data_IF_938349339654
#
_entry.id   IF_938349339654
#
_cell.length_a   1.000
_cell.length_b   1.000
_cell.length_c   1.000
_cell.angle_alpha   90.00
_cell.angle_beta   90.00
_cell.angle_gamma   90.00
#
_symmetry.space_group_name_H-M   'P 1'
#
loop_
_entity.id
_entity.type
_entity.pdbx_description
1 polymer ?
#
# COMPACT_ATOMS: atom_id res chain seq x y z
N UNK A 1 -42.43 1.23 -24.71
CA UNK A 1 -41.75 1.09 -23.76
C UNK A 1 -40.04 1.42 -23.85
N UNK A 2 -40.01 2.42 -23.11
CA UNK A 2 -38.20 3.24 -23.20
C UNK A 2 -37.24 2.11 -22.43
N UNK A 3 -36.56 1.38 -23.10
CA UNK A 3 -35.32 0.66 -22.29
C UNK A 3 -34.58 1.36 -21.75
N UNK A 4 -34.80 1.83 -20.37
CA UNK A 4 -33.69 2.43 -19.66
C UNK A 4 -32.17 1.69 -19.92
N UNK A 5 -31.90 2.04 -21.33
CA UNK A 5 -30.17 1.77 -21.22
C UNK A 5 -29.25 2.35 -19.57
N UNK A 6 -29.59 1.35 -18.62
CA UNK A 6 -28.93 1.73 -17.30
C UNK A 6 -27.40 2.16 -18.07
N UNK A 7 -27.12 4.15 -16.99
CA UNK A 7 -26.05 4.03 -17.56
C UNK A 7 -24.99 3.49 -16.76
N UNK A 8 -23.78 2.80 -17.76
CA UNK A 8 -22.58 1.97 -17.04
C UNK A 8 -21.54 2.88 -16.42
N UNK A 9 -20.85 3.23 -15.63
CA UNK A 9 -19.89 3.86 -14.61
C UNK A 9 -18.60 3.42 -14.42
N UNK A 10 -17.39 3.44 -14.49
CA UNK A 10 -16.52 2.87 -13.35
C UNK A 10 -16.85 3.22 -11.79
N UNK A 11 -16.63 2.10 -11.20
CA UNK A 11 -16.34 2.56 -9.19
C UNK A 11 -15.09 3.02 -9.79
N UNK A 12 -15.07 3.93 -8.21
CA UNK A 12 -13.50 4.73 -7.92
C UNK A 12 -12.84 3.67 -7.49
N UNK A 13 -11.40 3.36 -7.47
CA UNK A 13 -11.07 2.29 -6.99
C UNK A 13 -9.67 2.72 -6.21
N UNK A 14 -9.12 2.09 -5.92
CA UNK A 14 -7.69 2.10 -4.52
C UNK A 14 -7.07 0.86 -4.63
N UNK A 15 -6.09 0.85 -5.10
CA UNK A 15 -5.16 -0.45 -4.96
C UNK A 15 -3.31 -0.15 -3.97
N UNK A 16 -2.94 -0.94 -3.42
CA UNK A 16 -1.48 -1.38 -2.86
C UNK A 16 -0.52 -2.81 -3.52
N UNK A 17 0.26 -3.09 -2.85
CA UNK A 17 0.88 -3.75 -3.47
C UNK A 17 1.68 -4.56 -1.88
N UNK A 18 1.90 -5.68 -2.26
CA UNK A 18 2.17 -6.80 -1.03
C UNK A 18 3.52 -7.90 -1.96
N UNK A 19 4.25 -8.10 -1.06
CA UNK A 19 5.35 -9.00 -1.40
C UNK A 19 4.21 -10.09 -2.72
N UNK A 20 3.32 -10.95 -1.83
CA UNK A 20 2.69 -12.43 -2.84
C UNK A 20 1.70 -11.59 -3.87
N UNK A 21 0.82 -10.75 -2.95
CA UNK A 21 -0.33 -10.49 -3.59
C UNK A 21 -0.59 -8.83 -3.66
N UNK A 22 -1.02 -8.88 -4.75
CA UNK A 22 -1.67 -7.07 -5.28
C UNK A 22 -3.40 -6.95 -4.69
N UNK A 23 -3.33 -5.88 -4.01
CA UNK A 23 -5.27 -5.53 -3.22
C UNK A 23 -5.76 -4.31 -4.18
N UNK A 24 -6.84 -4.73 -4.47
CA UNK A 24 -7.93 -3.29 -5.12
C UNK A 24 -9.06 -3.41 -4.31
N UNK A 25 -9.31 -2.36 -4.32
CA UNK A 25 -10.64 -2.02 -3.24
C UNK A 25 -11.46 -1.20 -4.35
N UNK A 26 -12.84 -1.78 -5.23
CA UNK A 26 -13.90 -1.20 -5.28
C UNK A 26 -14.83 -0.43 -4.07
N UNK A 27 -14.44 0.65 -4.35
CA UNK A 27 -15.33 1.59 -3.28
C UNK A 27 -16.61 1.93 -3.97
N UNK A 28 -17.51 0.88 -3.56
CA UNK A 28 -19.27 0.79 -4.10
C UNK A 28 -20.24 -0.09 -3.04
N UNK A 29 -20.49 1.05 -2.02
CA UNK A 29 -21.66 1.07 -1.43
C UNK A 29 -22.81 0.28 -1.71
N UNK A 30 -23.44 -0.78 -0.63
CA UNK A 30 -24.62 -1.64 -0.49
C UNK A 30 -24.60 -1.99 -2.32
N UNK A 31 -23.57 -2.37 -2.46
CA UNK A 31 -23.34 -2.96 -4.03
C UNK A 31 -24.44 -4.36 -3.72
N UNK A 32 -24.49 -4.89 -5.20
CA UNK A 32 -25.56 -6.00 -5.27
C UNK A 32 -24.63 -6.73 -6.41
N UNK A 33 -25.28 -8.08 -6.99
CA UNK A 33 -25.17 -8.88 -7.73
C UNK A 33 -23.21 -8.76 -7.70
N UNK A 34 -23.09 -8.98 -7.14
CA UNK A 34 -21.55 -8.68 -7.52
C UNK A 34 -20.97 -9.54 -8.34
N UNK A 35 -19.98 -9.57 -9.35
CA UNK A 35 -19.25 -9.80 -10.13
C UNK A 35 -17.70 -9.90 -10.88
N UNK A 36 -16.66 -10.80 -10.27
CA UNK A 36 -15.75 -10.38 -10.79
C UNK A 36 -15.01 -11.92 -11.33
N UNK A 37 -13.94 -11.39 -12.23
CA UNK A 37 -13.86 -12.28 -12.89
C UNK A 37 -12.11 -11.99 -13.08
N UNK A 38 -11.55 -13.45 -12.69
CA UNK A 38 -9.65 -13.04 -12.78
C UNK A 38 -9.58 -13.67 -13.80
N UNK A 39 -8.71 -13.08 -14.61
CA UNK A 39 -8.08 -13.97 -15.72
C UNK A 39 -6.21 -13.48 -15.46
N UNK A 40 -5.70 -14.12 -16.40
CA UNK A 40 -3.86 -13.82 -15.68
C UNK A 40 -3.18 -12.45 -15.92
N UNK A 41 -4.12 -11.69 -16.99
CA UNK A 41 -3.11 -10.32 -16.64
C UNK A 41 -4.69 -9.28 -16.70
N UNK A 42 -5.63 -9.43 -16.06
CA UNK A 42 -6.75 -8.99 -16.63
C UNK A 42 -7.63 -9.27 -14.97
N UNK A 43 -8.50 -8.12 -14.96
CA UNK A 43 -9.61 -8.54 -14.18
C UNK A 43 -10.18 -7.72 -14.58
N UNK A 44 -12.39 -8.33 -14.46
CA UNK A 44 -12.82 -7.48 -14.91
C UNK A 44 -13.62 -7.74 -13.41
N UNK A 45 -14.44 -6.06 -13.21
CA UNK A 45 -15.60 -5.99 -12.06
C UNK A 45 -16.68 -5.56 -12.91
N UNK A 46 -17.74 -6.04 -12.13
CA UNK A 46 -19.30 -5.25 -12.38
C UNK A 46 -20.05 -5.87 -10.88
N UNK A 47 -21.25 -4.64 -11.12
CA UNK A 47 -22.01 -4.74 -9.52
C UNK A 47 -23.32 -3.92 -9.26
N UNK A 48 -24.39 -4.35 -8.99
CA UNK A 48 -25.52 -3.07 -9.21
C UNK A 48 -25.50 -2.10 -8.04
N UNK A 49 -25.92 -1.48 -8.30
CA UNK A 49 -26.11 -0.08 -7.03
C UNK A 49 -27.69 0.17 -7.11
N UNK A 50 -28.45 0.39 -5.52
CA UNK A 50 -29.66 0.87 -5.22
C UNK A 50 -30.77 0.55 -6.45
N UNK A 51 -32.08 0.86 -6.03
CA UNK A 51 -33.20 0.31 -6.31
C UNK A 51 -33.26 0.38 -8.37
N UNK A 52 -32.38 1.28 -8.43
CA UNK A 52 -32.38 2.10 -9.84
C UNK A 52 -31.99 1.24 -10.75
N UNK A 53 -30.64 0.26 -9.69
CA UNK A 53 -30.26 -1.19 -10.92
C UNK A 53 -29.31 0.19 -11.76
N UNK A 54 -28.32 0.79 -11.07
CA UNK A 54 -26.82 1.19 -11.60
C UNK A 54 -25.95 0.60 -11.50
N UNK A 55 -25.18 0.16 -12.90
CA UNK A 55 -24.41 -0.53 -13.08
C UNK A 55 -22.99 -0.27 -13.37
N UNK A 56 -22.14 -0.53 -12.18
CA UNK A 56 -20.98 -0.11 -12.14
C UNK A 56 -19.87 -1.24 -12.85
N UNK A 57 -18.92 -1.01 -13.82
CA UNK A 57 -18.23 -2.20 -14.35
C UNK A 57 -16.64 -1.18 -14.74
N UNK A 58 -15.72 -2.26 -14.12
CA UNK A 58 -14.34 -1.42 -13.99
C UNK A 58 -13.64 -2.86 -15.23
N UNK A 59 -13.07 -2.42 -15.79
CA UNK A 59 -12.14 -3.60 -16.76
C UNK A 59 -10.20 -2.88 -16.51
N UNK A 60 -9.48 -3.94 -15.50
CA UNK A 60 -7.96 -3.49 -15.80
C UNK A 60 -7.21 -4.76 -16.66
N UNK A 61 -6.68 -4.01 -17.47
CA UNK A 61 -5.54 -4.89 -17.76
C UNK A 61 -3.95 -4.54 -17.17
N UNK A 62 -3.85 -5.73 -16.02
CA UNK A 62 -2.91 -5.61 -15.26
C UNK A 62 -1.36 -5.69 -15.60
N UNK A 63 -0.45 -4.57 -14.86
CA UNK A 63 0.69 -4.81 -15.19
C UNK A 63 1.75 -5.88 -14.90
N UNK A 64 1.29 -7.50 -13.83
CA UNK A 64 1.88 -8.32 -14.47
C UNK A 64 1.22 -9.22 -14.09
N UNK A 65 1.42 -10.68 -14.67
CA UNK A 65 0.55 -12.28 -14.38
C UNK A 65 0.28 -12.46 -12.56
N UNK A 66 -0.99 -12.85 -12.75
CA UNK A 66 -1.47 -13.16 -11.74
C UNK A 66 -1.99 -14.93 -12.04
N UNK A 67 -2.25 -15.59 -10.47
CA UNK A 67 -2.65 -16.80 -10.22
C UNK A 67 -4.11 -16.38 -10.31
N UNK A 68 -5.13 -17.19 -11.08
CA UNK A 68 -6.41 -16.61 -11.68
C UNK A 68 -7.57 -17.76 -10.15
N UNK A 69 -6.29 -19.05 -10.11
CA UNK A 69 -7.16 -19.88 -8.60
C UNK A 69 -6.90 -19.48 -7.44
N UNK A 70 -5.54 -18.56 -6.89
CA UNK A 70 -5.50 -18.10 -6.14
C UNK A 70 -5.89 -16.56 -5.51
N UNK A 71 -6.80 -16.01 -6.65
CA UNK A 71 -7.55 -14.97 -6.39
C UNK A 71 -8.37 -15.22 -6.00
N UNK A 72 -8.88 -14.16 -4.92
CA UNK A 72 -10.51 -13.78 -4.72
C UNK A 72 -10.71 -12.43 -4.31
N UNK A 73 -12.00 -12.44 -4.36
CA UNK A 73 -12.61 -10.81 -3.71
C UNK A 73 -13.41 -11.22 -1.91
N UNK A 74 -13.74 -10.12 -1.61
CA UNK A 74 -14.56 -10.19 -0.69
C UNK A 74 -15.29 -8.84 -0.52
N UNK A 75 -16.82 -8.85 -0.76
CA UNK A 75 -18.01 -8.06 -0.29
C UNK A 75 -17.96 -7.50 0.92
N UNK A 76 -18.25 -6.40 1.10
CA UNK A 76 -18.75 -5.68 2.18
C UNK A 76 -19.88 -4.98 1.99
N UNK A 77 -20.79 -4.29 3.15
CA UNK A 77 -21.36 -2.73 2.85
C UNK A 77 -20.53 -1.89 2.45
N UNK A 78 -19.59 -1.49 2.17
CA UNK A 78 -18.82 -0.37 1.95
C UNK A 78 -18.03 -0.43 0.82
N UNK A 79 -17.71 -1.76 0.21
CA UNK A 79 -16.70 -1.86 -0.73
C UNK A 79 -16.47 -3.50 -1.15
N UNK A 80 -15.73 -3.67 -2.10
CA UNK A 80 -15.63 -4.92 -2.63
C UNK A 80 -13.91 -5.33 -2.56
N UNK A 81 -13.57 -5.81 -2.04
CA UNK A 81 -11.65 -5.73 -2.01
C UNK A 81 -11.34 -7.47 -2.65
N UNK A 82 -10.81 -7.14 -3.44
CA UNK A 82 -9.62 -8.19 -4.55
C UNK A 82 -8.62 -8.23 -4.13
N UNK A 83 -8.09 -9.57 -3.81
CA UNK A 83 -6.60 -10.28 -3.19
C UNK A 83 -6.21 -10.54 -4.73
N UNK A 84 -5.15 -10.45 -5.37
CA UNK A 84 -5.10 -10.58 -6.65
C UNK A 84 -3.89 -11.51 -6.19
N UNK A 85 -3.20 -12.72 -6.47
CA UNK A 85 -2.19 -13.41 -6.10
C UNK A 85 -1.05 -13.50 -6.80
N UNK A 86 -0.22 -12.53 -6.84
CA UNK A 86 0.57 -12.34 -7.99
C UNK A 86 1.45 -14.29 -8.43
N UNK A 87 1.40 -14.01 -9.89
CA UNK A 87 2.46 -15.51 -10.46
C UNK A 87 3.48 -15.28 -9.99
N UNK A 88 4.05 -13.78 -9.99
CA UNK A 88 5.93 -14.01 -9.42
C UNK A 88 5.82 -13.54 -8.31
N UNK A 89 5.75 -13.82 -6.84
CA UNK A 89 6.17 -13.46 -5.53
C UNK A 89 7.26 -12.54 -5.64
N UNK A 90 7.22 -11.47 -4.84
CA UNK A 90 8.47 -11.07 -4.33
C UNK A 90 8.71 -9.82 -5.45
N UNK A 91 8.10 -9.96 -6.07
CA UNK A 91 8.26 -9.03 -7.63
C UNK A 91 7.26 -7.64 -7.16
N UNK A 92 8.08 -6.24 -7.44
CA UNK A 92 7.33 -4.90 -7.21
C UNK A 92 6.24 -4.55 -8.30
N UNK A 93 5.24 -4.25 -8.10
CA UNK A 93 4.20 -3.28 -8.70
C UNK A 93 4.27 -2.03 -8.94
N UNK A 94 5.24 -1.22 -9.76
CA UNK A 94 5.18 0.06 -9.69
C UNK A 94 4.28 0.55 -10.67
N UNK A 95 3.21 -0.04 -10.95
CA UNK A 95 1.72 0.42 -11.07
C UNK A 95 0.68 -0.76 -11.02
N UNK A 96 -0.45 -0.79 -11.15
CA UNK A 96 -1.34 -1.86 -11.23
C UNK A 96 -1.83 -2.12 -12.94
N UNK A 97 -1.63 -1.00 -13.74
CA UNK A 97 -2.01 -1.24 -14.83
C UNK A 97 -0.93 -1.47 -15.99
N UNK A 98 -0.85 -2.13 -17.40
CA UNK A 98 -0.20 -2.68 -18.33
C UNK A 98 0.23 -1.54 -19.20
N UNK A 99 -0.41 -0.37 -19.27
CA UNK A 99 -0.20 0.47 -20.19
C UNK A 99 -0.28 1.93 -19.03
N UNK A 100 0.82 2.74 -19.74
CA UNK A 100 0.93 3.93 -18.34
C UNK A 100 -0.37 5.08 -18.68
N UNK A 101 -1.40 4.71 -19.19
CA UNK A 101 -2.34 5.81 -19.35
C UNK A 101 -3.21 5.61 -18.12
N UNK A 102 -3.20 6.82 -17.25
CA UNK A 102 -4.26 7.03 -16.24
C UNK A 102 -5.94 6.68 -16.40
N UNK A 103 -6.04 5.83 -15.39
CA UNK A 103 -7.73 5.80 -15.07
C UNK A 103 -7.87 6.83 -14.11
N UNK A 104 -8.81 7.57 -14.88
CA UNK A 104 -9.74 8.98 -13.63
C UNK A 104 -10.13 7.94 -12.41
N UNK A 105 -10.21 6.89 -12.33
CA UNK A 105 -11.26 5.92 -10.92
C UNK A 105 -10.36 5.08 -10.12
N UNK A 106 -9.30 5.35 -10.86
CA UNK A 106 -7.93 4.12 -10.14
C UNK A 106 -6.53 5.29 -8.79
N UNK A 107 -6.78 5.27 -8.22
CA UNK A 107 -5.90 5.47 -6.92
C UNK A 107 -4.97 5.04 -6.38
N UNK A 108 -4.04 5.35 -6.14
CA UNK A 108 -3.17 4.21 -5.24
C UNK A 108 -3.56 4.66 -3.12
N UNK A 109 -4.14 3.53 -2.52
CA UNK A 109 -4.40 3.62 -0.95
C UNK A 109 -3.01 3.63 -0.32
N UNK A 110 -2.97 4.89 -0.61
CA UNK A 110 -1.84 5.51 0.66
C UNK A 110 -1.85 5.25 2.00
N UNK A 111 -3.15 4.81 2.80
CA UNK A 111 -2.90 3.87 3.55
C UNK A 111 -2.51 2.58 3.97
N UNK A 112 -2.74 1.88 2.96
CA UNK A 112 -2.29 0.64 2.72
C UNK A 112 -1.21 0.52 2.41
N UNK A 113 -0.36 1.37 1.05
CA UNK A 113 0.82 1.50 1.04
C UNK A 113 2.03 1.18 1.98
N UNK A 114 2.92 0.60 1.42
CA UNK A 114 3.95 0.07 2.03
C UNK A 114 5.32 -0.31 1.16
N UNK A 115 6.43 0.83 1.04
CA UNK A 115 7.52 -0.06 0.51
C UNK A 115 8.34 -1.23 1.03
N UNK A 116 7.98 -2.57 0.95
CA UNK A 116 8.36 -3.70 1.31
C UNK A 116 9.75 -4.21 1.06
N UNK A 117 10.32 -3.28 -0.24
CA UNK A 117 11.11 -3.56 -0.77
C UNK A 117 12.38 -3.50 0.10
N UNK A 118 12.33 -2.48 0.79
CA UNK A 118 13.36 -1.86 1.47
C UNK A 118 13.72 -2.41 2.98
N UNK A 119 12.50 -3.48 3.81
CA UNK A 119 12.39 -3.62 4.96
C UNK A 119 13.68 -4.70 4.99
N UNK A 120 14.41 -4.82 4.14
CA UNK A 120 15.60 -6.12 4.05
C UNK A 120 16.50 -5.50 5.18
N UNK A 121 16.19 -4.59 5.24
CA UNK A 121 18.03 -4.21 5.70
C UNK A 121 18.43 -2.89 7.15
N UNK A 122 17.24 -2.65 8.06
CA UNK A 122 17.07 -1.43 8.80
C UNK A 122 16.86 -1.99 9.79
N UNK A 123 17.17 -2.88 11.02
CA UNK A 123 17.59 -3.14 12.31
C UNK A 123 19.01 -3.24 12.38
N UNK A 124 20.10 -2.79 11.81
CA UNK A 124 21.11 -1.97 12.68
C UNK A 124 20.24 -1.13 12.84
N UNK A 125 19.51 -0.90 14.92
CA UNK A 125 18.85 -0.05 14.92
C UNK A 125 19.79 1.62 15.72
N UNK A 126 18.86 2.76 14.88
CA UNK A 126 19.50 3.73 15.32
C UNK A 126 20.21 4.16 16.32
N UNK A 127 20.05 3.15 17.31
CA UNK A 127 20.63 3.25 18.78
C UNK A 127 22.17 2.86 18.29
N UNK A 128 22.25 1.88 17.57
CA UNK A 128 23.43 0.90 17.88
C UNK A 128 24.29 1.94 16.67
N UNK A 129 23.93 3.21 15.59
CA UNK A 129 24.64 3.93 15.44
C UNK A 129 24.96 5.17 16.05
N UNK A 130 23.94 5.58 17.15
CA UNK A 130 24.38 6.89 18.19
C UNK A 130 25.46 6.18 19.25
N UNK A 131 25.47 4.82 19.24
CA UNK A 131 25.90 4.34 20.22
C UNK A 131 27.92 4.13 20.15
N UNK A 132 27.89 3.57 18.86
CA UNK A 132 29.25 3.40 17.92
C UNK A 132 29.97 5.19 17.65
N UNK A 133 29.04 6.27 17.81
CA UNK A 133 29.65 7.76 17.43
C UNK A 133 30.06 8.54 18.75
N UNK A 134 29.47 7.80 19.93
CA UNK A 134 29.49 7.83 21.33
C UNK A 134 30.89 7.10 21.51
N UNK A 135 30.43 6.37 21.41
CA UNK A 135 32.35 5.73 21.90
C UNK A 135 33.20 5.67 20.86
N UNK A 136 33.34 6.68 20.17
CA UNK A 136 34.35 6.95 19.10
C UNK A 136 34.77 8.41 19.59
N UNK A 137 33.77 9.20 20.53
CA UNK A 137 34.53 10.34 20.93
C UNK A 137 35.44 10.10 22.85
N UNK A 138 35.38 8.60 23.45
CA UNK A 138 35.76 8.49 24.51
C UNK A 138 36.92 7.68 24.39
N UNK A 139 37.97 8.11 23.64
CA UNK A 139 39.25 7.20 23.75
C UNK A 139 40.38 8.69 22.94
N UNK A 140 40.48 9.71 23.77
CA UNK A 140 41.61 10.02 23.82
C UNK A 140 42.02 11.03 24.58
N UNK A 141 42.66 11.48 25.60
CA UNK A 141 43.38 12.39 26.76
C UNK A 141 42.07 13.13 27.12
N UNK A 142 41.64 13.05 28.62
CA UNK A 142 41.77 13.96 29.71
C UNK A 142 41.48 13.81 31.04
N UNK A 143 42.25 12.73 31.68
CA UNK A 143 42.46 12.58 33.26
C UNK A 143 43.82 12.51 33.86
N UNK A 144 44.30 13.40 33.69
CA UNK A 144 45.50 13.83 34.65
C UNK A 144 45.94 15.03 35.11
N UNK A 145 45.57 16.17 36.16
CA UNK A 145 46.62 16.83 36.76
C UNK A 145 45.53 17.64 37.58
N UNK A 146 45.38 17.07 39.24
CA UNK A 146 46.15 17.73 40.42
C UNK A 146 44.96 18.53 40.89
N UNK A 147 44.49 18.14 42.37
CA UNK A 147 44.15 18.98 43.13
C UNK A 147 44.74 20.16 43.86
N UNK A 148 44.67 21.29 43.02
CA UNK A 148 44.63 23.08 43.68
C UNK A 148 43.55 23.50 44.70
N UNK A 149 43.30 23.27 45.56
CA UNK A 149 42.95 24.16 46.76
C UNK A 149 42.76 25.81 46.01
N UNK A 150 41.83 26.24 46.03
CA UNK A 150 41.26 27.33 47.48
C UNK A 150 40.18 28.50 47.11
N UNK A 151 39.72 28.52 48.22
CA UNK A 151 38.41 29.19 48.74
C UNK A 151 38.90 30.85 48.46
N UNK A 152 37.70 31.29 47.65
CA UNK A 152 37.49 32.89 48.46
C UNK A 152 35.99 32.95 47.16
N UNK A 153 34.96 32.73 47.49
CA UNK A 153 34.09 33.90 48.37
C UNK A 153 34.25 35.65 48.13
N UNK A 154 33.50 35.96 46.96
CA UNK A 154 32.75 37.28 47.69
C UNK A 154 31.58 37.53 46.88
N UNK A 155 30.53 38.13 47.73
CA UNK A 155 29.31 38.24 47.21
C UNK A 155 28.95 39.86 46.52
N UNK A 156 27.46 39.82 46.26
CA UNK A 156 27.18 41.37 45.52
C UNK A 156 26.54 40.53 44.12
#
# INVERSE_FOLDING_TARGET
MKSCLGVRQPAAAKWYDRPDCVFVEFCVEDSRDVQVKFDKSKIDFGCVIGTDDIKHENTLDLFGEIDPKGSKHRRTDRSVMCCLRKAEPGKPWPRLTKDKTKCNWLSVDFNNWKDWEDDSDEDMSRYDKFSEMMNSMEGDDLCDLDEHYSADSDDE
#
